data_IF_800711578605
#
_entry.id   IF_800711578605
#
_cell.length_a   1.000
_cell.length_b   1.000
_cell.length_c   1.000
_cell.angle_alpha   90.00
_cell.angle_beta   90.00
_cell.angle_gamma   90.00
#
_symmetry.space_group_name_H-M   'P 1'
#
loop_
_entity.id
_entity.type
_entity.pdbx_description
1 polymer ?
#
# COMPACT_ATOMS: atom_id res chain seq x y z
N UNK A 1 10.18 10.31 4.01
CA UNK A 1 8.98 10.66 3.28
C UNK A 1 9.25 10.28 2.08
N UNK A 2 7.76 10.18 1.92
CA UNK A 2 7.66 9.61 0.79
C UNK A 2 8.31 10.89 -1.01
N UNK A 3 8.76 10.21 -1.94
CA UNK A 3 9.14 11.36 -3.07
C UNK A 3 8.76 11.07 -3.99
N UNK A 4 7.62 9.90 -4.19
CA UNK A 4 6.64 10.26 -5.74
C UNK A 4 5.43 11.20 -5.07
N UNK A 5 5.27 12.26 -6.10
CA UNK A 5 4.02 13.25 -5.59
C UNK A 5 2.81 12.02 -5.67
N UNK A 6 2.75 11.62 -6.67
CA UNK A 6 1.38 10.47 -7.07
C UNK A 6 1.21 9.80 -5.50
N UNK A 7 2.07 9.11 -5.07
CA UNK A 7 2.02 8.35 -3.99
C UNK A 7 1.72 9.24 -2.65
N UNK A 8 2.28 9.82 -1.72
CA UNK A 8 2.04 11.51 -1.27
C UNK A 8 1.10 12.03 -1.27
N UNK A 9 0.31 12.18 -2.11
CA UNK A 9 -0.71 12.90 -2.74
C UNK A 9 -2.07 11.96 -2.37
N UNK A 10 -2.16 10.66 -2.65
CA UNK A 10 -2.89 9.41 -1.84
C UNK A 10 -3.13 9.36 -0.86
N UNK A 11 -1.66 8.75 -0.09
CA UNK A 11 -1.39 8.81 1.20
C UNK A 11 -1.77 10.12 2.41
N UNK A 12 -1.76 11.41 1.99
CA UNK A 12 -2.28 12.63 2.73
C UNK A 12 -3.99 12.94 2.11
N UNK A 13 -4.65 12.51 1.09
CA UNK A 13 -5.85 12.07 1.36
C UNK A 13 -6.28 11.53 1.71
N UNK A 14 -6.03 10.17 2.12
CA UNK A 14 -6.59 8.57 2.85
C UNK A 14 -6.49 9.32 4.60
N UNK A 15 -5.27 9.85 4.57
CA UNK A 15 -4.27 10.03 5.67
C UNK A 15 -5.90 11.16 6.19
N UNK A 16 -6.54 12.56 5.58
CA UNK A 16 -7.17 13.50 5.81
C UNK A 16 -8.87 12.70 5.61
N UNK A 17 -8.92 11.83 5.36
CA UNK A 17 -10.66 11.06 5.13
C UNK A 17 -10.24 10.48 6.48
N UNK A 18 -9.33 9.78 7.03
CA UNK A 18 -9.06 9.37 8.16
C UNK A 18 -9.35 9.82 9.40
N UNK A 19 -9.06 10.85 9.64
CA UNK A 19 -8.86 12.08 10.71
C UNK A 19 -10.06 12.84 10.01
N UNK A 20 -11.11 13.15 9.11
CA UNK A 20 -12.36 13.36 9.45
C UNK A 20 -13.45 12.70 9.88
N UNK A 21 -13.29 10.75 9.30
CA UNK A 21 -14.22 10.49 10.02
C UNK A 21 -13.72 10.08 11.92
N UNK A 22 -12.62 10.15 11.73
CA UNK A 22 -12.51 10.02 13.68
C UNK A 22 -12.78 11.05 14.26
N UNK A 23 -12.63 12.37 13.74
CA UNK A 23 -13.31 13.41 14.44
C UNK A 23 -14.61 14.06 14.52
N UNK A 24 -15.33 13.79 13.57
CA UNK A 24 -16.97 13.41 13.82
C UNK A 24 -17.48 12.38 14.86
N UNK A 25 -17.67 13.01 15.60
CA UNK A 25 -18.82 12.29 16.73
C UNK A 25 -19.94 12.09 16.77
N UNK A 26 -20.95 12.85 16.13
CA UNK A 26 -21.77 12.50 15.81
C UNK A 26 -22.57 11.30 14.12
N UNK A 27 -21.48 10.96 14.33
CA UNK A 27 -21.73 9.88 13.46
C UNK A 27 -22.27 8.23 14.27
N UNK A 28 -23.21 7.37 13.98
CA UNK A 28 -22.98 6.32 15.05
C UNK A 28 -22.47 5.19 14.64
N UNK A 29 -22.19 4.67 15.56
CA UNK A 29 -21.50 3.52 15.35
C UNK A 29 -21.33 2.31 14.21
N UNK A 30 -22.66 1.92 14.40
CA UNK A 30 -23.09 0.89 12.78
C UNK A 30 -21.62 1.79 11.58
N UNK A 31 -22.29 3.39 11.60
CA UNK A 31 -21.69 4.27 10.27
C UNK A 31 -20.35 4.10 9.73
N UNK A 32 -19.30 4.08 11.52
CA UNK A 32 -18.29 4.10 12.04
C UNK A 32 -17.45 2.66 11.49
N UNK A 33 -18.37 1.83 11.48
CA UNK A 33 -18.09 0.15 11.06
C UNK A 33 -17.83 -0.13 9.62
N UNK A 34 -18.76 1.09 9.14
CA UNK A 34 -18.90 0.69 7.46
C UNK A 34 -17.50 1.75 6.77
N UNK A 35 -17.27 2.78 7.86
CA UNK A 35 -16.44 3.74 7.40
C UNK A 35 -14.77 3.06 7.62
N UNK A 36 -15.17 2.19 8.61
CA UNK A 36 -13.65 1.31 8.39
C UNK A 36 -13.48 0.27 7.36
N UNK A 37 -14.07 -0.44 6.89
CA UNK A 37 -14.48 -1.22 6.16
C UNK A 37 -14.45 -0.20 4.40
N UNK A 38 -14.80 0.68 4.48
CA UNK A 38 -14.75 1.80 3.27
C UNK A 38 -13.05 1.45 3.18
N UNK A 39 -12.49 2.58 4.07
CA UNK A 39 -11.13 3.01 4.32
C UNK A 39 -10.36 1.96 3.94
N UNK A 40 -10.35 0.42 4.47
CA UNK A 40 -9.58 -0.68 4.25
C UNK A 40 -9.57 -0.68 2.88
N UNK A 41 -10.77 -0.37 1.97
CA UNK A 41 -10.71 -0.75 0.25
C UNK A 41 -9.92 0.20 0.09
N UNK A 42 -9.63 1.74 0.37
CA UNK A 42 -9.33 2.54 -0.18
C UNK A 42 -8.01 2.31 0.10
N UNK A 43 -7.73 1.90 1.37
CA UNK A 43 -5.84 1.45 1.61
C UNK A 43 -5.40 0.54 0.97
N UNK A 44 -6.04 -0.46 0.30
CA UNK A 44 -5.55 -1.50 -0.81
C UNK A 44 -5.73 -0.92 -1.91
N UNK A 45 -6.46 -0.26 -2.56
CA UNK A 45 -5.94 0.45 -3.72
C UNK A 45 -4.69 1.46 -3.38
N UNK A 46 -4.38 2.12 -2.49
CA UNK A 46 -3.17 2.85 -2.47
C UNK A 46 -1.85 1.64 -2.48
N UNK A 47 -1.90 1.01 -1.74
CA UNK A 47 -1.04 -0.08 -1.70
C UNK A 47 -0.52 -0.79 -3.36
N UNK A 48 -1.57 -1.40 -3.79
CA UNK A 48 -2.15 -1.77 -4.86
C UNK A 48 -1.52 -0.89 -6.19
N UNK A 49 -1.86 0.31 -6.42
CA UNK A 49 -1.40 1.70 -6.87
C UNK A 49 -0.07 1.93 -6.73
N UNK A 50 0.41 2.00 -5.59
CA UNK A 50 1.69 2.53 -5.17
C UNK A 50 3.30 1.82 -5.82
N UNK A 51 2.63 0.57 -6.05
CA UNK A 51 3.89 -0.63 -6.15
C UNK A 51 4.10 -0.05 -7.85
N UNK A 52 2.97 0.07 -8.55
CA UNK A 52 3.46 0.52 -10.02
C UNK A 52 3.86 1.69 -10.07
N UNK A 53 3.48 2.68 -9.14
CA UNK A 53 4.22 4.26 -8.88
C UNK A 53 5.32 4.05 -8.56
N UNK A 54 5.84 3.57 -7.56
CA UNK A 54 7.40 3.63 -7.57
C UNK A 54 8.07 3.25 -8.76
N UNK A 55 7.82 2.41 -9.70
CA UNK A 55 8.95 1.71 -10.44
C UNK A 55 8.33 2.75 -11.84
N UNK A 56 7.29 3.80 -11.60
CA UNK A 56 6.94 4.26 -13.20
C UNK A 56 8.33 5.22 -13.55
N UNK A 57 8.72 6.18 -12.53
CA UNK A 57 9.40 6.79 -13.22
C UNK A 57 10.71 6.40 -13.18
N UNK A 58 11.10 4.83 -12.59
CA UNK A 58 12.41 4.09 -12.24
C UNK A 58 11.89 3.61 -14.31
N UNK A 59 11.22 3.31 -14.41
CA UNK A 59 11.61 2.02 -15.83
C UNK A 59 11.31 3.65 -17.01
N UNK A 60 10.44 4.40 -17.03
CA UNK A 60 10.68 5.60 -17.94
C UNK A 60 11.92 6.03 -18.02
N UNK A 61 12.81 6.08 -16.76
CA UNK A 61 14.18 6.81 -17.10
C UNK A 61 14.83 5.90 -17.37
N UNK A 62 14.86 4.97 -17.21
CA UNK A 62 15.85 3.61 -17.62
C UNK A 62 15.77 2.68 -18.89
N UNK A 63 14.88 2.76 -19.24
CA UNK A 63 14.39 2.04 -20.62
C UNK A 63 14.28 2.62 -21.59
N UNK A 64 13.87 2.22 -22.83
CA UNK A 64 13.35 2.81 -23.65
C UNK A 64 11.70 2.50 -23.92
N UNK A 65 10.86 3.26 -24.80
CA UNK A 65 9.45 3.32 -23.95
C UNK A 65 8.48 2.25 -24.13
N UNK A 66 9.10 1.75 -25.25
CA UNK A 66 8.24 0.32 -25.57
C UNK A 66 8.57 -0.53 -24.46
N UNK A 67 9.66 -0.76 -23.96
CA UNK A 67 9.70 -1.10 -22.52
C UNK A 67 9.43 -0.85 -21.74
N UNK A 68 9.79 0.26 -20.86
CA UNK A 68 8.85 0.99 -19.95
C UNK A 68 7.12 0.58 -20.13
N UNK A 69 6.61 1.13 -21.47
CA UNK A 69 5.14 0.60 -21.48
C UNK A 69 5.29 -0.84 -21.11
N UNK A 70 5.31 -1.76 -21.86
CA UNK A 70 5.37 -3.19 -21.26
C UNK A 70 5.67 -3.34 -19.49
N UNK A 71 6.58 -2.54 -18.94
CA UNK A 71 7.05 -2.89 -17.42
C UNK A 71 5.64 -2.17 -16.91
N UNK A 72 5.26 -1.01 -17.28
CA UNK A 72 4.09 -0.36 -16.54
C UNK A 72 2.39 -0.92 -16.31
N UNK A 73 2.34 -1.79 -18.19
CA UNK A 73 1.52 -2.30 -18.19
C UNK A 73 1.38 -3.89 -17.42
N UNK A 74 2.47 -4.22 -17.20
CA UNK A 74 2.16 -5.40 -15.98
C UNK A 74 2.62 -4.88 -14.87
N UNK A 75 2.65 -4.13 -13.93
CA UNK A 75 2.77 -3.61 -12.73
C UNK A 75 1.31 -3.42 -12.28
N UNK A 76 0.43 -2.52 -13.69
CA UNK A 76 -0.62 -2.03 -13.21
C UNK A 76 -1.66 -3.42 -12.97
N UNK A 77 -1.40 -4.75 -13.54
CA UNK A 77 -2.58 -6.04 -13.51
C UNK A 77 -2.14 -6.65 -12.25
N UNK A 78 -1.23 -5.73 -11.37
CA UNK A 78 -0.86 -6.17 -9.99
C UNK A 78 -2.07 -6.27 -9.08
N UNK A 79 -2.86 -6.88 -8.54
CA UNK A 79 -4.06 -7.14 -8.07
C UNK A 79 -3.36 -8.09 -6.34
N UNK A 80 -4.04 -7.25 -5.18
CA UNK A 80 -4.60 -7.54 -3.94
C UNK A 80 -2.53 -7.97 -3.25
N UNK A 81 -1.83 -7.20 -3.59
CA UNK A 81 -0.57 -7.98 -3.67
C UNK A 81 -0.66 -7.86 -1.98
N UNK A 82 0.03 -9.36 -1.47
CA UNK A 82 0.74 -9.53 -0.31
C UNK A 82 1.64 -9.20 -0.21
N UNK A 83 2.38 -8.99 1.14
CA UNK A 83 4.20 -8.16 1.21
C UNK A 83 4.63 -8.98 0.56
N UNK A 84 4.58 -10.59 0.46
CA UNK A 84 5.44 -11.38 -0.34
C UNK A 84 5.55 -11.02 -1.94
N UNK A 85 4.61 -10.81 -2.72
CA UNK A 85 4.46 -10.23 -3.89
C UNK A 85 4.92 -9.03 -4.17
N UNK A 86 4.73 -8.22 -3.37
CA UNK A 86 5.95 -6.95 -3.35
C UNK A 86 7.31 -6.91 -3.44
N UNK A 87 8.07 -7.91 -2.19
CA UNK A 87 8.99 -8.50 -2.40
C UNK A 87 9.88 -9.35 -3.83
N UNK A 88 8.64 -10.04 -4.21
CA UNK A 88 9.00 -10.62 -5.36
C UNK A 88 8.89 -9.50 -6.62
N UNK A 89 8.22 -8.36 -6.65
CA UNK A 89 8.10 -7.26 -7.84
C UNK A 89 9.40 -6.82 -7.74
N UNK A 90 9.88 -6.34 -6.28
CA UNK A 90 11.23 -5.27 -6.03
C UNK A 90 12.27 -6.14 -6.68
N UNK A 91 12.22 -7.33 -6.04
CA UNK A 91 13.99 -8.36 -6.70
C UNK A 91 13.34 -8.47 -7.96
N UNK A 92 12.43 -8.51 -8.58
CA UNK A 92 12.86 -8.39 -10.26
C UNK A 92 13.30 -7.30 -11.02
N UNK A 93 13.29 -6.41 -10.38
CA UNK A 93 14.31 -4.77 -10.52
C UNK A 93 15.81 -4.85 -10.13
N UNK A 94 15.50 -5.27 -8.78
CA UNK A 94 17.13 -5.02 -8.51
C UNK A 94 16.60 -6.44 -6.93
N UNK A 95 17.75 -7.43 -7.18
CA UNK A 95 17.65 -8.43 -6.08
C UNK A 95 18.49 -8.11 -5.24
N UNK A 96 19.06 -7.50 -4.69
CA UNK A 96 20.01 -6.95 -4.11
C UNK A 96 19.02 -6.76 -2.74
N UNK A 97 17.73 -5.62 -3.40
CA UNK A 97 16.30 -5.46 -2.14
C UNK A 97 16.45 -6.51 -1.39
N UNK A 98 16.00 -8.02 -1.74
CA UNK A 98 15.27 -8.86 -1.29
C UNK A 98 15.89 -9.29 0.08
N UNK A 99 16.46 -8.98 0.47
CA UNK A 99 17.14 -9.46 1.97
C UNK A 99 17.04 -7.97 2.89
N UNK A 100 17.13 -6.78 1.99
CA UNK A 100 16.76 -5.60 3.39
C UNK A 100 15.10 -5.70 3.21
N UNK A 101 14.73 -5.63 2.21
CA UNK A 101 13.18 -5.15 2.29
C UNK A 101 12.40 -6.88 3.07
N UNK A 102 12.53 -7.77 3.34
CA UNK A 102 12.22 -8.91 4.10
C UNK A 102 12.40 -8.48 4.99
N UNK A 103 13.77 -8.17 5.56
CA UNK A 103 14.10 -7.65 6.98
C UNK A 103 13.11 -6.84 7.58
N UNK A 104 13.17 -5.15 6.90
CA UNK A 104 12.35 -4.38 6.61
C UNK A 104 11.11 -4.27 7.23
N UNK A 105 9.87 -5.61 6.52
CA UNK A 105 8.71 -6.14 6.57
C UNK A 105 8.48 -6.68 8.07
N UNK A 106 9.77 -7.68 8.01
CA UNK A 106 9.79 -9.00 9.54
C UNK A 106 10.01 -8.25 10.71
N UNK A 107 10.91 -7.24 10.85
CA UNK A 107 11.15 -6.35 11.53
C UNK A 107 10.12 -6.07 12.71
N UNK A 108 10.18 -5.66 13.76
CA UNK A 108 9.52 -5.31 15.07
C UNK A 108 8.09 -6.59 15.25
N UNK A 109 8.49 -7.55 15.21
CA UNK A 109 7.77 -9.13 15.13
C UNK A 109 6.93 -9.24 13.09
N UNK A 110 7.03 -8.57 12.84
CA UNK A 110 6.85 -8.35 10.99
C UNK A 110 5.71 -7.43 11.27
N UNK A 111 5.70 -6.85 12.16
CA UNK A 111 4.31 -5.23 11.96
C UNK A 111 4.03 -4.90 10.53
N UNK A 112 4.67 -4.72 9.81
CA UNK A 112 4.19 -3.93 8.59
C UNK A 112 3.91 -4.93 7.88
N UNK A 113 4.73 -6.42 7.30
CA UNK A 113 4.33 -7.79 6.39
C UNK A 113 2.99 -7.87 6.88
N UNK A 114 2.76 -8.05 8.45
CA UNK A 114 1.24 -8.19 9.16
C UNK A 114 0.09 -7.19 8.72
N UNK A 115 0.31 -5.85 8.69
CA UNK A 115 -0.40 -4.73 8.21
C UNK A 115 -0.94 -4.85 6.72
N UNK A 116 0.24 -5.19 5.63
CA UNK A 116 -0.09 -5.22 3.98
C UNK A 116 -0.97 -6.74 4.37
N UNK A 117 -0.67 -7.23 4.73
CA UNK A 117 -1.31 -8.95 4.37
C UNK A 117 -3.18 -8.61 4.89
N UNK A 118 -3.13 -8.05 6.17
CA UNK A 118 -4.23 -7.61 6.71
C UNK A 118 -5.25 -6.91 6.06
N UNK A 119 -4.89 -5.39 5.29
CA UNK A 119 -4.74 -4.73 4.48
C UNK A 119 -6.26 -5.79 3.31
N UNK A 120 -4.61 -6.35 2.71
CA UNK A 120 -5.37 -7.13 1.52
C UNK A 120 -6.36 -8.51 1.94
N UNK A 121 -6.22 -8.92 2.66
CA UNK A 121 -6.92 -10.19 3.64
C UNK A 121 -8.51 -9.63 3.69
N UNK A 122 -8.68 -8.25 4.17
CA UNK A 122 -9.75 -7.65 4.42
C UNK A 122 -10.60 -6.87 3.42
N UNK A 123 -9.71 -6.23 2.22
CA UNK A 123 -10.24 -5.69 1.42
C UNK A 123 -10.62 -7.26 -0.10
N UNK A 124 -10.12 -8.13 0.42
CA UNK A 124 -10.62 -9.62 -0.04
C UNK A 124 -12.27 -10.09 0.69
N UNK A 125 -12.50 -9.85 1.82
CA UNK A 125 -13.98 -10.03 2.67
C UNK A 125 -14.81 -9.21 2.31
N UNK A 126 -14.35 -8.25 2.41
CA UNK A 126 -15.54 -7.29 2.10
C UNK A 126 -15.77 -7.57 0.80
N UNK A 127 -14.92 -7.20 -0.09
CA UNK A 127 -15.79 -7.80 -1.83
C UNK A 127 -16.37 -8.87 -1.87
N UNK A 128 -16.00 -9.47 -1.25
CA UNK A 128 -16.92 -10.64 -1.19
C UNK A 128 -18.17 -10.65 -0.16
N UNK A 129 -18.59 -9.59 0.83
CA UNK A 129 -19.57 -9.21 1.06
C UNK A 129 -19.64 -10.04 2.37
N UNK A 130 -18.28 -10.97 2.81
CA UNK A 130 -18.04 -11.23 4.32
C UNK A 130 -18.28 -10.20 5.46
N UNK A 131 -17.90 -10.75 6.52
CA UNK A 131 -18.08 -10.10 7.66
C UNK A 131 -16.44 -9.31 8.05
N UNK A 132 -16.19 -8.05 7.96
CA UNK A 132 -14.77 -7.60 8.68
C UNK A 132 -15.09 -6.63 9.96
N UNK A 133 -14.24 -7.49 10.50
CA UNK A 133 -14.05 -6.71 12.20
C UNK A 133 -13.14 -4.93 11.56
N UNK A 134 -12.48 -5.08 10.92
CA UNK A 134 -11.62 -3.63 10.74
C UNK A 134 -11.77 -2.25 11.13
N UNK A 135 -10.72 -2.25 12.01
CA UNK A 135 -11.62 -0.43 12.66
C UNK A 135 -10.63 0.27 12.13
N UNK A 136 -10.91 1.61 12.08
CA UNK A 136 -10.56 3.11 11.34
C UNK A 136 -9.23 2.88 11.83
N UNK A 137 -9.07 2.69 13.37
CA UNK A 137 -7.45 2.74 13.71
C UNK A 137 -6.60 1.79 13.77
N UNK A 138 -7.15 0.68 13.22
CA UNK A 138 -6.07 -0.19 12.31
C UNK A 138 -6.00 -0.08 11.07
N UNK A 139 -6.90 0.69 10.31
CA UNK A 139 -6.39 1.24 8.77
C UNK A 139 -5.79 2.25 8.95
N UNK A 140 -5.86 3.02 10.05
CA UNK A 140 -4.69 3.76 9.79
C UNK A 140 -3.24 3.43 10.28
N UNK A 141 -2.90 2.85 11.02
CA UNK A 141 -1.73 1.88 11.50
C UNK A 141 -1.39 1.05 10.30
N UNK A 142 -2.41 0.44 9.50
CA UNK A 142 -1.51 -0.14 8.17
C UNK A 142 -1.13 0.85 7.23
N UNK A 143 -1.86 1.56 6.94
CA UNK A 143 -1.46 2.82 6.12
C UNK A 143 -0.33 3.41 6.62
N UNK A 144 -0.02 3.63 7.74
CA UNK A 144 1.52 4.53 8.32
C UNK A 144 2.28 3.00 7.87
N UNK A 145 1.95 2.18 8.34
CA UNK A 145 3.19 1.06 8.01
C UNK A 145 3.31 0.49 6.63
N UNK A 146 2.24 0.75 5.70
CA UNK A 146 2.49 0.70 4.44
C UNK A 146 3.54 1.61 3.96
N UNK A 147 3.00 3.23 4.14
CA UNK A 147 4.10 4.10 3.64
C UNK A 147 5.44 4.11 3.74
N UNK A 148 5.78 3.51 5.28
CA UNK A 148 6.51 3.33 5.66
C UNK A 148 7.67 2.62 4.35
N UNK A 149 6.77 1.33 4.12
CA UNK A 149 7.53 0.19 3.37
C UNK A 149 7.52 0.94 2.15
N UNK A 150 7.01 1.67 1.57
CA UNK A 150 7.08 2.44 0.63
C UNK A 150 8.13 3.76 0.07
N UNK A 151 8.19 4.16 0.94
CA UNK A 151 9.46 5.10 1.41
C UNK A 151 10.70 4.21 1.78
N UNK A 152 10.93 3.09 2.09
CA UNK A 152 11.67 2.00 2.25
C UNK A 152 12.52 1.89 0.63
N UNK A 153 11.18 1.12 -0.14
CA UNK A 153 11.81 0.69 -1.53
C UNK A 153 11.94 2.10 -2.47
N UNK A 154 11.05 3.23 -2.42
CA UNK A 154 12.09 4.59 -3.43
C UNK A 154 13.16 5.31 -2.67
N UNK A 155 13.96 4.88 -1.20
CA UNK A 155 14.96 4.80 -1.03
C UNK A 155 16.44 4.40 -1.62
N UNK A 156 15.96 2.76 -1.55
CA UNK A 156 16.47 1.59 -2.05
C UNK A 156 16.75 1.85 -3.52
N UNK A 157 15.60 2.35 -4.04
CA UNK A 157 15.93 2.87 -5.69
C UNK A 157 16.62 3.36 -6.27
N UNK A 158 17.03 5.01 -5.16
CA UNK A 158 17.31 6.14 -5.56
C UNK A 158 16.32 7.33 -6.30
N UNK A 159 14.82 6.67 -5.84
CA UNK A 159 13.53 7.54 -6.45
C UNK A 159 12.93 8.65 -5.79
#
# INVERSE_FOLDING_TARGET
MIRSNAIRGKADSLKRLITSVKSNKDLPDEVVGHMGRYLCVICAGFIETSLAEVFADYVTKRSAEEVASFCLDTLRKIQNPKASRIEEVCARFDKSISVPLKQYLDDGAGARRLSIDSVMNNRHQIAHGKQSSITIGQVETHLERAIDVFVFIENHFHL
#
